data_IF_397103835503
#
_entry.id   IF_397103835503
#
_cell.length_a   1.000
_cell.length_b   1.000
_cell.length_c   1.000
_cell.angle_alpha   90.00
_cell.angle_beta   90.00
_cell.angle_gamma   90.00
#
_symmetry.space_group_name_H-M   'P 1'
#
loop_
_entity.id
_entity.type
_entity.pdbx_description
1 polymer ?
#
# COMPACT_ATOMS: atom_id res chain seq x y z
N UNK A 1 34.07 8.65 11.68
CA UNK A 1 33.24 8.00 10.66
C UNK A 1 31.97 8.26 10.59
N UNK A 2 31.24 8.95 10.27
CA UNK A 2 29.93 9.38 9.55
C UNK A 2 29.69 8.45 8.88
N UNK A 3 28.79 6.92 9.35
CA UNK A 3 28.34 6.39 8.48
C UNK A 3 27.30 7.17 7.55
N UNK A 4 27.07 7.68 6.51
CA UNK A 4 26.24 7.95 5.48
C UNK A 4 24.86 6.47 5.38
N UNK A 5 24.76 5.84 5.85
CA UNK A 5 23.98 4.66 5.69
C UNK A 5 22.46 4.99 6.63
N UNK A 6 21.66 4.40 5.75
CA UNK A 6 20.24 4.23 5.81
C UNK A 6 19.71 2.73 6.65
N UNK A 7 18.64 2.48 7.27
CA UNK A 7 18.39 1.03 7.73
C UNK A 7 17.45 1.39 7.37
N UNK A 8 16.23 0.20 6.85
CA UNK A 8 14.89 0.42 6.30
C UNK A 8 14.26 -0.44 7.03
N UNK A 9 13.46 -0.56 7.99
CA UNK A 9 12.80 -1.77 8.71
C UNK A 9 11.14 -1.94 8.10
N UNK A 10 10.86 -3.14 7.32
CA UNK A 10 9.70 -3.25 6.84
C UNK A 10 8.89 -4.45 7.28
N UNK A 11 7.70 -4.26 8.32
CA UNK A 11 6.99 -5.06 8.72
C UNK A 11 6.08 -5.41 7.70
N UNK A 12 5.50 -6.98 7.57
CA UNK A 12 4.85 -7.53 6.49
C UNK A 12 4.63 -9.19 6.50
N UNK A 13 3.86 -9.42 5.96
CA UNK A 13 3.72 -10.96 5.94
C UNK A 13 2.40 -11.00 7.40
N UNK A 14 1.12 -11.85 6.92
CA UNK A 14 0.37 -12.13 7.80
C UNK A 14 -0.53 -10.74 8.22
N UNK A 15 -1.12 -10.38 9.22
CA UNK A 15 -1.37 -8.92 9.48
C UNK A 15 -0.41 -8.57 10.59
N UNK A 16 0.56 -7.82 10.32
CA UNK A 16 1.23 -7.12 11.31
C UNK A 16 1.00 -6.41 12.94
N UNK A 17 0.18 -5.81 12.61
CA UNK A 17 -1.12 -5.01 14.05
C UNK A 17 -1.69 -6.54 14.59
N UNK A 18 -1.91 -7.60 14.17
CA UNK A 18 -2.25 -8.17 14.94
C UNK A 18 -0.79 -8.99 16.54
N UNK A 19 0.10 -8.20 16.45
CA UNK A 19 1.00 -8.69 16.96
C UNK A 19 0.99 -7.30 18.24
N UNK A 20 0.12 -6.49 17.89
CA UNK A 20 -0.38 -5.01 19.15
C UNK A 20 0.78 -4.39 19.09
N UNK A 21 0.28 -3.12 19.57
CA UNK A 21 1.34 -1.90 19.56
C UNK A 21 2.24 -2.35 20.34
N UNK A 22 2.83 -2.93 21.54
CA UNK A 22 3.57 -2.97 22.68
C UNK A 22 4.79 -3.17 22.49
N UNK A 23 4.48 -4.73 21.05
CA UNK A 23 5.86 -5.40 20.39
C UNK A 23 6.81 -4.18 19.24
N UNK A 24 5.36 -3.30 18.57
CA UNK A 24 6.93 -2.25 18.15
C UNK A 24 7.01 -1.17 18.88
N UNK A 25 6.38 -0.61 20.05
CA UNK A 25 6.96 0.41 21.26
C UNK A 25 8.20 -0.41 21.20
N UNK A 26 8.33 -1.80 21.62
CA UNK A 26 9.99 -2.38 22.06
C UNK A 26 10.95 -2.66 20.83
N UNK A 27 10.43 -2.73 19.44
CA UNK A 27 11.13 -2.52 18.51
C UNK A 27 12.05 -1.04 18.54
N UNK A 28 11.00 -0.16 18.59
CA UNK A 28 11.16 1.24 19.07
C UNK A 28 12.45 1.36 19.77
N UNK A 29 12.48 1.22 21.08
CA UNK A 29 13.18 1.06 22.09
C UNK A 29 14.46 0.48 21.82
N UNK A 30 14.70 -0.31 21.08
CA UNK A 30 15.89 -1.34 20.76
C UNK A 30 16.34 -0.67 19.30
N UNK A 31 15.41 -0.13 18.74
CA UNK A 31 16.25 0.43 17.69
C UNK A 31 17.35 1.65 18.39
N UNK A 32 16.56 2.78 18.97
CA UNK A 32 17.08 3.81 19.76
C UNK A 32 18.01 3.45 20.48
N UNK A 33 18.06 2.12 21.30
CA UNK A 33 19.06 1.52 22.04
C UNK A 33 20.02 1.26 21.62
N UNK A 34 20.18 0.65 20.28
CA UNK A 34 21.57 0.09 19.73
C UNK A 34 22.13 1.06 18.39
N UNK A 35 21.16 1.75 18.34
CA UNK A 35 21.73 2.83 17.05
C UNK A 35 22.81 3.92 17.52
N UNK A 36 23.73 3.43 17.90
CA UNK A 36 25.12 4.15 18.59
C UNK A 36 25.32 5.14 17.63
N UNK A 37 25.19 4.75 16.55
CA UNK A 37 26.16 5.63 15.49
C UNK A 37 25.10 6.78 14.78
N UNK A 38 24.21 6.75 15.35
CA UNK A 38 22.74 7.56 15.04
C UNK A 38 22.56 7.68 13.12
N UNK A 39 22.56 6.20 12.30
CA UNK A 39 22.25 5.76 11.62
C UNK A 39 20.76 5.89 11.51
N UNK A 40 20.35 6.94 10.18
CA UNK A 40 18.96 7.02 10.00
C UNK A 40 18.26 5.66 10.07
N UNK A 41 17.09 5.75 10.51
CA UNK A 41 16.50 4.58 10.05
C UNK A 41 14.65 5.06 9.87
N UNK A 42 14.34 4.44 9.11
CA UNK A 42 12.73 4.26 8.17
C UNK A 42 12.56 2.62 8.61
N UNK A 43 11.00 3.51 9.37
CA UNK A 43 10.12 2.34 9.71
C UNK A 43 9.01 1.98 8.70
N UNK A 44 8.71 1.38 7.77
CA UNK A 44 7.03 0.62 7.45
C UNK A 44 6.63 -0.61 7.64
N UNK A 45 4.81 -0.49 7.59
CA UNK A 45 4.56 -1.26 8.11
C UNK A 45 3.26 -1.55 7.03
N UNK A 46 3.12 -2.52 6.22
CA UNK A 46 2.04 -3.21 5.32
C UNK A 46 0.88 -3.66 6.14
N UNK A 47 -0.32 -3.37 5.92
CA UNK A 47 -1.40 -3.44 6.51
C UNK A 47 -2.59 -4.09 5.90
N UNK A 48 -3.69 -4.45 6.93
CA UNK A 48 -4.87 -4.60 6.09
C UNK A 48 -5.67 -3.55 6.44
N UNK A 49 -4.95 -2.91 7.60
CA UNK A 49 -6.11 -1.68 8.20
C UNK A 49 -7.18 -1.94 8.80
N UNK A 50 -7.67 -3.46 9.65
CA UNK A 50 -8.30 -3.54 10.37
C UNK A 50 -8.50 -3.11 11.50
N UNK A 51 -7.35 -3.34 12.31
CA UNK A 51 -7.31 -2.62 13.44
C UNK A 51 -6.67 -1.33 13.37
N UNK A 52 -6.25 -0.43 12.97
CA UNK A 52 -6.20 0.82 12.89
C UNK A 52 -7.38 1.20 13.82
N UNK A 53 -6.68 1.95 14.47
CA UNK A 53 -7.29 3.32 15.66
C UNK A 53 -6.56 4.37 16.02
N UNK A 54 -7.15 5.12 17.07
CA UNK A 54 -6.41 6.27 17.62
C UNK A 54 -5.14 6.17 17.82
N UNK A 55 -4.90 4.61 18.67
CA UNK A 55 -4.03 4.51 19.71
C UNK A 55 -2.46 3.81 18.36
N UNK A 56 -2.96 2.73 16.95
CA UNK A 56 -2.26 3.05 16.28
C UNK A 56 -1.88 4.37 15.62
N UNK A 57 -2.93 4.85 15.12
CA UNK A 57 -2.21 6.17 14.82
C UNK A 57 -1.33 7.05 15.06
N UNK A 58 -1.19 7.24 16.78
CA UNK A 58 -0.74 8.53 17.20
C UNK A 58 0.84 7.65 17.34
N UNK A 59 0.59 6.10 17.71
CA UNK A 59 2.42 5.47 17.56
C UNK A 59 2.65 5.62 15.96
N UNK A 60 2.13 5.26 15.03
CA UNK A 60 2.55 5.70 13.63
C UNK A 60 3.19 7.22 13.35
N UNK A 61 2.15 7.98 13.71
CA UNK A 61 2.67 9.34 13.55
C UNK A 61 4.57 9.79 14.65
N UNK A 62 3.67 9.61 16.13
CA UNK A 62 5.11 9.82 16.98
C UNK A 62 6.52 8.74 16.90
N UNK A 63 6.23 7.88 15.61
CA UNK A 63 7.25 6.74 15.40
C UNK A 63 7.80 6.57 13.86
N UNK A 64 7.22 7.98 13.14
CA UNK A 64 7.36 8.60 11.76
C UNK A 64 7.59 7.11 10.88
N UNK A 65 6.39 6.14 11.14
CA UNK A 65 6.11 5.14 10.11
C UNK A 65 5.34 5.65 9.34
N UNK A 66 5.68 4.79 7.64
CA UNK A 66 5.03 4.81 6.79
C UNK A 66 4.29 3.64 6.23
N UNK A 67 2.85 3.88 6.32
CA UNK A 67 2.33 2.47 6.08
C UNK A 67 1.57 2.22 4.64
N UNK A 68 1.52 0.79 4.32
CA UNK A 68 1.14 0.53 3.33
C UNK A 68 -0.18 0.16 3.59
N UNK A 69 -1.11 0.82 2.98
CA UNK A 69 -2.81 0.42 3.32
C UNK A 69 -3.34 -0.24 2.13
N UNK A 70 -3.68 -1.89 2.32
CA UNK A 70 -4.06 -2.25 1.35
C UNK A 70 -5.58 -2.06 1.21
N UNK A 71 -5.76 -1.39 -0.33
CA UNK A 71 -7.52 -1.24 -0.27
C UNK A 71 -7.36 -1.16 -1.98
N UNK A 72 -8.23 -2.04 -2.06
CA UNK A 72 -8.81 -2.96 -3.93
C UNK A 72 -9.43 -2.32 -4.54
N UNK A 73 -9.69 -0.70 -4.64
CA UNK A 73 -10.57 0.11 -5.48
C UNK A 73 -11.64 0.42 -4.78
N UNK A 74 -12.99 0.60 -5.18
CA UNK A 74 -14.22 1.07 -4.77
C UNK A 74 -14.39 -0.68 -3.71
N UNK A 75 -15.64 0.35 -3.05
CA UNK A 75 -15.89 -0.73 -2.09
C UNK A 75 -16.48 -1.82 -2.54
N UNK A 76 -17.45 -1.77 -4.15
CA UNK A 76 -17.60 -2.97 -4.53
C UNK A 76 -16.61 -3.92 -5.29
N UNK A 77 -15.15 -3.67 -5.20
CA UNK A 77 -14.15 -3.93 -5.87
C UNK A 77 -13.47 -4.68 -4.83
N UNK A 78 -13.18 -3.71 -3.77
CA UNK A 78 -12.87 -3.82 -2.64
C UNK A 78 -12.85 -5.57 -1.83
N UNK A 79 -14.47 -5.52 -1.68
CA UNK A 79 -15.20 -6.50 -1.05
C UNK A 79 -15.44 -7.82 -1.83
N UNK A 80 -14.64 -7.93 -3.30
CA UNK A 80 -14.93 -9.07 -4.11
C UNK A 80 -13.78 -10.48 -3.16
N UNK A 81 -12.63 -10.05 -2.55
CA UNK A 81 -11.63 -11.02 -1.92
C UNK A 81 -11.22 -10.42 -0.92
N UNK A 82 -11.62 -9.28 -0.12
CA UNK A 82 -11.17 -8.70 1.44
C UNK A 82 -12.38 -8.54 1.86
N UNK A 83 -12.56 -9.67 2.74
CA UNK A 83 -13.52 -10.17 4.00
C UNK A 83 -12.44 -10.22 5.83
N UNK A 84 -13.59 -10.11 5.82
CA UNK A 84 -13.62 -10.30 7.62
C UNK A 84 -13.11 -12.00 7.78
N UNK A 85 -13.09 -11.78 9.31
CA UNK A 85 -12.86 -13.97 9.71
C UNK A 85 -14.16 -14.28 9.51
N UNK A 86 -15.51 -13.81 9.61
CA UNK A 86 -16.82 -13.99 9.23
C UNK A 86 -17.34 -14.25 7.82
N UNK A 87 -16.70 -13.68 6.90
CA UNK A 87 -17.31 -13.32 5.57
C UNK A 87 -17.59 -11.77 5.23
N UNK A 88 -17.45 -10.87 6.43
CA UNK A 88 -18.09 -9.57 6.68
C UNK A 88 -16.98 -8.82 5.31
N UNK A 89 -17.90 -7.35 5.05
CA UNK A 89 -17.03 -6.62 3.93
C UNK A 89 -15.94 -5.84 4.98
N UNK A 90 -14.84 -5.69 4.46
CA UNK A 90 -14.18 -4.64 5.47
C UNK A 90 -14.21 -3.23 4.96
N UNK A 91 -14.63 -2.89 3.81
CA UNK A 91 -13.94 -1.66 3.15
C UNK A 91 -14.41 -0.68 4.23
N UNK A 92 -15.30 -1.18 4.28
CA UNK A 92 -15.86 1.15 5.47
C UNK A 92 -14.99 1.07 6.71
N UNK A 93 -14.56 -0.61 6.96
CA UNK A 93 -13.37 -0.10 8.28
C UNK A 93 -12.16 0.47 7.73
N UNK A 94 -11.36 -0.04 6.57
CA UNK A 94 -10.22 0.44 6.13
C UNK A 94 -10.63 1.54 5.26
N UNK A 95 -11.46 2.06 5.44
CA UNK A 95 -11.98 3.23 4.54
C UNK A 95 -11.60 4.48 5.78
N UNK A 96 -12.45 4.02 7.24
CA UNK A 96 -12.35 4.85 8.20
C UNK A 96 -10.80 5.15 9.17
N UNK A 97 -9.64 3.76 9.08
CA UNK A 97 -8.97 4.09 8.85
C UNK A 97 -7.75 4.96 8.24
N UNK A 98 -7.87 4.89 7.13
CA UNK A 98 -7.30 5.88 6.12
C UNK A 98 -7.64 7.34 6.20
N UNK A 99 -8.80 7.62 6.95
CA UNK A 99 -9.67 8.90 7.62
C UNK A 99 -9.09 9.27 9.23
N UNK A 100 -8.44 8.22 9.42
CA UNK A 100 -8.13 8.38 11.06
C UNK A 100 -6.65 8.74 10.65
N UNK A 101 -5.70 7.91 9.63
CA UNK A 101 -4.45 8.58 9.37
C UNK A 101 -4.47 9.78 8.84
N UNK A 102 -5.33 10.47 8.53
CA UNK A 102 -5.04 11.56 7.67
C UNK A 102 -5.56 12.60 8.83
N UNK A 103 -6.17 12.35 9.64
CA UNK A 103 -7.00 13.39 10.65
C UNK A 103 -5.46 13.46 11.47
N UNK A 104 -4.30 12.45 12.13
CA UNK A 104 -3.18 12.58 12.69
C UNK A 104 -1.91 12.69 11.95
N UNK A 105 -2.29 13.09 10.71
CA UNK A 105 -1.15 13.29 9.42
C UNK A 105 0.11 11.94 9.23
N UNK A 106 -0.36 10.75 9.65
CA UNK A 106 0.44 9.64 9.26
C UNK A 106 0.63 9.33 8.18
N UNK A 107 1.76 9.11 7.46
CA UNK A 107 2.12 9.22 6.21
C UNK A 107 1.52 7.54 5.82
N UNK A 108 0.61 7.69 4.14
CA UNK A 108 0.59 5.93 3.80
C UNK A 108 0.45 6.63 2.78
N UNK A 109 0.79 5.02 1.96
CA UNK A 109 0.61 4.81 0.19
C UNK A 109 -0.64 3.46 -0.13
N UNK A 110 -1.56 3.80 -0.66
CA UNK A 110 -2.37 2.82 -0.89
C UNK A 110 -1.69 1.58 -1.65
N UNK A 111 -1.72 0.42 -1.25
CA UNK A 111 -1.97 -0.91 -2.28
C UNK A 111 -2.59 -1.57 -2.61
N UNK A 112 -2.83 -1.69 -4.01
CA UNK A 112 -3.96 -2.15 -4.67
C UNK A 112 -3.58 -3.24 -5.33
N UNK A 113 -3.89 -4.67 -5.11
CA UNK A 113 -3.59 -5.90 -5.87
C UNK A 113 -4.85 -5.97 -7.13
N UNK A 114 -3.96 -5.94 -8.33
CA UNK A 114 -4.72 -6.25 -9.14
C UNK A 114 -5.20 -7.48 -9.85
N UNK A 115 -6.24 -8.16 -10.01
CA UNK A 115 -6.33 -9.47 -10.02
C UNK A 115 -7.31 -9.30 -11.22
N UNK A 116 -7.28 -10.76 -11.38
CA UNK A 116 -8.35 -10.93 -13.62
C UNK A 116 -9.95 -10.09 -13.22
N UNK A 117 -10.63 -9.88 -11.77
CA UNK A 117 -11.58 -9.72 -12.20
C UNK A 117 -11.27 -8.15 -12.08
N UNK A 118 -10.36 -7.50 -11.14
CA UNK A 118 -10.14 -5.68 -11.14
C UNK A 118 -9.35 -5.38 -12.21
N UNK A 119 -9.06 -6.15 -13.20
CA UNK A 119 -7.78 -5.16 -14.24
C UNK A 119 -8.80 -5.06 -15.54
N UNK A 120 -10.20 -5.15 -15.29
CA UNK A 120 -11.35 -4.05 -16.00
C UNK A 120 -11.89 -2.84 -15.42
N UNK A 121 -10.90 -2.31 -14.47
CA UNK A 121 -11.74 -1.21 -13.59
C UNK A 121 -10.76 -0.10 -13.23
N UNK A 122 -9.44 -0.52 -14.15
CA UNK A 122 -8.62 0.71 -14.25
C UNK A 122 -9.02 2.41 -13.69
N UNK A 123 -9.84 2.95 -14.63
CA UNK A 123 -10.44 4.29 -14.72
C UNK A 123 -11.45 4.39 -13.47
N UNK A 124 -12.08 3.23 -13.17
CA UNK A 124 -13.23 3.42 -11.99
C UNK A 124 -11.95 3.63 -10.51
N UNK A 125 -10.93 2.69 -9.99
CA UNK A 125 -9.97 2.55 -9.13
C UNK A 125 -9.36 4.12 -9.20
N UNK A 126 -8.61 4.52 -10.12
CA UNK A 126 -8.45 5.54 -10.51
C UNK A 126 -8.93 6.73 -9.98
N UNK A 127 -10.19 7.07 -10.55
CA UNK A 127 -10.96 8.58 -10.16
C UNK A 127 -11.22 8.41 -8.90
N UNK A 128 -11.98 7.38 -8.49
CA UNK A 128 -11.93 6.66 -6.71
C UNK A 128 -10.95 7.40 -6.01
N UNK A 129 -9.84 6.94 -6.24
CA UNK A 129 -8.55 6.99 -5.46
C UNK A 129 -8.84 8.82 -5.39
N UNK A 130 -8.84 8.86 -6.82
CA UNK A 130 -8.18 11.04 -6.85
C UNK A 130 -9.65 11.18 -5.88
N UNK A 131 -10.96 11.41 -5.94
CA UNK A 131 -11.82 11.55 -5.50
C UNK A 131 -11.55 11.45 -3.36
N UNK A 132 -10.85 10.69 -3.24
CA UNK A 132 -10.41 10.42 -1.75
C UNK A 132 -9.78 10.92 -1.31
N UNK A 133 -8.81 11.67 -2.34
CA UNK A 133 -7.53 12.81 -1.86
C UNK A 133 -6.31 11.47 -1.86
N UNK A 134 -6.28 10.47 -1.92
CA UNK A 134 -5.43 9.34 -1.63
C UNK A 134 -4.31 9.41 -3.00
N UNK A 135 -3.27 10.33 -2.42
CA UNK A 135 -2.31 10.50 -3.54
C UNK A 135 -1.02 9.66 -3.89
N UNK A 136 -1.07 8.37 -2.75
CA UNK A 136 0.06 7.81 -2.78
C UNK A 136 -0.22 6.51 -3.63
N UNK A 137 0.14 5.91 -4.38
CA UNK A 137 -0.72 4.56 -5.12
C UNK A 137 0.57 3.61 -5.78
N UNK A 138 0.35 2.34 -5.31
CA UNK A 138 0.83 1.38 -6.10
C UNK A 138 -0.15 0.08 -6.32
N UNK A 139 0.14 -0.46 -7.81
CA UNK A 139 -1.06 -1.75 -8.58
C UNK A 139 0.21 -2.62 -8.29
N UNK A 140 -0.23 -3.67 -7.77
CA UNK A 140 0.62 -4.68 -7.77
C UNK A 140 -0.14 -6.37 -8.22
N UNK A 141 0.71 -6.50 -9.63
CA UNK A 141 0.27 -8.10 -10.32
C UNK A 141 -0.67 -9.18 -9.15
N UNK A 142 -1.71 -9.52 -9.27
CA UNK A 142 -1.85 -10.56 -8.34
C UNK A 142 -0.91 -12.09 -9.13
N UNK A 143 -0.38 -12.53 -8.36
CA UNK A 143 0.50 -13.72 -8.72
C UNK A 143 0.09 -14.80 -8.78
N UNK A 144 -0.07 -16.16 -9.43
CA UNK A 144 0.16 -17.71 -9.13
C UNK A 144 1.01 -18.03 -7.56
N UNK A 145 0.22 -18.65 -7.05
CA UNK A 145 0.96 -19.30 -6.55
C UNK A 145 2.51 -20.05 -6.60
N UNK A 146 3.62 -20.35 -6.22
CA UNK A 146 4.66 -20.33 -6.77
C UNK A 146 4.35 -22.14 -6.61
N UNK A 147 4.65 -22.76 -7.58
CA UNK A 147 4.68 -24.42 -8.17
C UNK A 147 3.57 -25.00 -8.36
N UNK A 148 2.44 -24.30 -8.74
CA UNK A 148 1.00 -24.03 -9.33
C UNK A 148 1.27 -23.84 -10.57
N UNK A 149 0.48 -24.73 -11.77
CA UNK A 149 -0.31 -24.19 -13.17
C UNK A 149 -0.88 -23.05 -12.95
N UNK A 150 -0.13 -21.57 -13.95
CA UNK A 150 -0.81 -20.34 -14.39
C UNK A 150 -1.71 -20.31 -15.10
N UNK A 151 -2.63 -19.46 -14.16
CA UNK A 151 -4.11 -19.24 -14.57
C UNK A 151 -5.46 -20.14 -14.22
N UNK A 152 -5.40 -21.25 -13.09
CA UNK A 152 -5.86 -21.57 -12.63
C UNK A 152 -6.67 -21.00 -11.06
N UNK A 153 -6.13 -20.15 -10.73
CA UNK A 153 -6.87 -19.82 -9.70
C UNK A 153 -8.01 -18.90 -10.29
N UNK A 154 -8.78 -18.49 -9.38
CA UNK A 154 -9.84 -17.69 -9.64
C UNK A 154 -9.77 -16.04 -9.86
N UNK A 155 -8.52 -15.74 -9.01
CA UNK A 155 -8.12 -14.47 -9.23
C UNK A 155 -6.73 -14.14 -9.94
N UNK A 156 -6.64 -14.89 -10.60
CA UNK A 156 -5.26 -15.13 -11.76
C UNK A 156 -5.40 -14.32 -12.94
N UNK A 157 -4.49 -13.47 -12.80
CA UNK A 157 -4.11 -12.48 -13.90
C UNK A 157 -3.35 -12.70 -14.70
N UNK A 158 -3.56 -12.51 -16.01
CA UNK A 158 -2.86 -12.82 -17.34
C UNK A 158 -1.94 -11.71 -17.92
N UNK A 159 -0.82 -11.94 -18.36
CA UNK A 159 0.02 -10.62 -18.86
C UNK A 159 -0.80 -9.92 -19.42
N UNK A 160 -1.50 -9.55 -20.38
CA UNK A 160 -2.29 -9.34 -21.47
C UNK A 160 -3.19 -8.32 -20.59
N UNK A 161 -4.04 -8.76 -19.51
CA UNK A 161 -5.43 -7.99 -18.77
C UNK A 161 -4.39 -7.11 -18.16
N UNK A 162 -3.01 -7.28 -17.49
CA UNK A 162 -2.33 -6.53 -16.68
C UNK A 162 -1.85 -5.59 -17.44
N UNK A 163 -1.38 -5.87 -18.62
CA UNK A 163 -0.74 -5.03 -19.87
C UNK A 163 -1.83 -3.67 -19.88
N UNK A 164 -2.94 -4.08 -20.34
CA UNK A 164 -4.43 -3.49 -20.73
C UNK A 164 -5.04 -2.54 -19.40
N UNK A 165 -4.76 -2.72 -18.11
CA UNK A 165 -4.93 -2.24 -16.54
C UNK A 165 -3.68 -1.18 -16.92
N UNK A 166 -2.71 -1.44 -17.16
CA UNK A 166 -1.42 -0.30 -16.84
C UNK A 166 -1.63 0.59 -17.72
N UNK A 167 -1.99 0.50 -19.32
CA UNK A 167 -1.93 1.14 -20.23
C UNK A 167 -2.82 1.76 -20.26
N UNK A 168 -4.58 1.99 -19.32
CA UNK A 168 -5.50 2.45 -19.23
C UNK A 168 -5.33 3.62 -17.86
N UNK A 169 -4.86 3.26 -17.10
CA UNK A 169 -3.84 3.53 -16.31
C UNK A 169 -3.17 4.98 -16.25
N UNK A 170 -2.23 4.51 -17.15
CA UNK A 170 -0.93 5.41 -17.69
C UNK A 170 -1.87 6.47 -18.51
N UNK A 171 -2.81 6.30 -19.49
CA UNK A 171 -3.87 7.18 -20.33
C UNK A 171 -4.24 8.24 -18.74
N UNK A 172 -5.00 7.77 -18.43
CA UNK A 172 -5.73 8.75 -17.19
C UNK A 172 -4.78 9.67 -16.45
N UNK A 173 -3.65 8.89 -16.09
CA UNK A 173 -2.48 9.74 -14.99
C UNK A 173 -1.76 10.43 -15.86
N UNK A 174 -1.28 10.21 -17.36
CA UNK A 174 -0.95 11.19 -18.60
C UNK A 174 -1.73 12.83 -18.75
N UNK A 175 -3.02 12.18 -18.44
CA UNK A 175 -3.88 13.32 -18.83
C UNK A 175 -3.59 14.22 -17.68
N UNK A 176 -3.76 13.88 -16.30
CA UNK A 176 -3.85 14.64 -14.78
C UNK A 176 -2.50 15.52 -14.73
N UNK A 177 -1.65 14.61 -15.62
CA UNK A 177 -0.02 15.19 -15.45
C UNK A 177 0.34 16.30 -16.33
N UNK A 178 -0.66 16.39 -17.70
CA UNK A 178 -0.68 18.09 -18.31
C UNK A 178 -1.45 19.14 -17.63
N UNK A 179 -2.29 18.52 -16.83
CA UNK A 179 -2.87 19.60 -15.39
C UNK A 179 -2.31 20.28 -14.33
N UNK A 180 -1.50 19.17 -14.11
CA UNK A 180 -0.43 18.90 -13.26
C UNK A 180 -0.97 18.68 -11.75
N UNK A 181 -1.98 17.89 -11.96
CA UNK A 181 -3.20 17.19 -10.78
C UNK A 181 -2.34 15.82 -10.11
N UNK A 182 -1.98 15.06 -11.30
CA UNK A 182 -1.51 13.67 -10.96
C UNK A 182 -1.15 13.00 -9.67
N UNK A 183 -1.82 11.91 -9.30
CA UNK A 183 -1.18 11.14 -8.19
C UNK A 183 0.29 10.40 -8.29
N UNK A 184 1.32 10.40 -7.15
CA UNK A 184 1.97 9.54 -7.52
C UNK A 184 2.12 8.54 -7.33
N UNK A 185 2.49 7.87 -8.43
CA UNK A 185 2.58 6.13 -8.67
C UNK A 185 3.46 5.76 -8.52
N UNK A 186 3.94 4.48 -8.21
CA UNK A 186 5.41 4.08 -7.36
C UNK A 186 5.73 3.48 -8.95
N UNK A 187 5.08 2.29 -9.56
CA UNK A 187 5.37 2.38 -11.13
C UNK A 187 5.98 2.90 -11.79
N UNK A 188 6.15 4.22 -12.13
CA UNK A 188 6.62 5.46 -12.22
C UNK A 188 8.22 5.20 -12.29
N UNK A 189 8.47 5.20 -10.79
CA UNK A 189 10.13 5.20 -10.59
C UNK A 189 10.80 4.27 -11.24
N UNK A 190 10.40 2.71 -11.99
CA UNK A 190 10.80 2.52 -12.84
C UNK A 190 11.42 2.34 -13.98
N UNK A 191 10.51 2.77 -14.75
CA UNK A 191 10.53 3.23 -16.04
C UNK A 191 11.57 4.64 -16.01
N UNK A 192 11.68 5.51 -15.32
CA UNK A 192 12.81 6.75 -15.44
C UNK A 192 14.33 5.90 -15.17
N UNK A 193 14.83 4.91 -14.22
CA UNK A 193 15.98 4.85 -14.48
C UNK A 193 16.14 3.58 -15.41
N UNK A 194 15.59 3.43 -16.47
CA UNK A 194 15.93 2.40 -17.33
C UNK A 194 16.45 3.62 -18.35
N UNK A 195 16.47 4.55 -18.41
CA UNK A 195 16.65 5.62 -19.87
C UNK A 195 18.02 6.33 -19.29
N UNK A 196 18.58 6.05 -18.05
CA UNK A 196 19.71 6.40 -17.37
C UNK A 196 20.87 5.74 -18.04
N UNK A 197 20.97 4.89 -17.96
CA UNK A 197 22.40 3.91 -18.53
C UNK A 197 23.04 4.07 -19.72
#
# INVERSE_FOLDING_TARGET
FHAEGMISYAYQGGEPTLRGIAFYEKAMEYQRHYNKCGIRVNNAMQTNGYLIDDEWCKFFRENHFLIGLSVDGTKQIHDLYRHGRRGEPTFDRIKKAAELMDQYGVDYNILTVVTQKTAGHAAEIYNYYKEQGWKYQQYIACLDPLGEDRGKTPYALNPEQYGMFLTELFNLWYEDWKKGEQPYIRQDRKSTRLNSS
#
